data_IF_558765110919
#
_entry.id   IF_558765110919
#
_cell.length_a   1.000
_cell.length_b   1.000
_cell.length_c   1.000
_cell.angle_alpha   90.00
_cell.angle_beta   90.00
_cell.angle_gamma   90.00
#
_symmetry.space_group_name_H-M   'P 1'
#
loop_
_entity.id
_entity.type
_entity.pdbx_description
1 polymer ?
#
# COMPACT_ATOMS: atom_id res chain seq x y z
N UNK A 1 -4.69 11.72 -3.66
CA UNK A 1 -4.77 13.25 -4.12
C UNK A 1 -3.15 13.38 -4.74
N UNK A 2 -3.47 14.17 -5.88
CA UNK A 2 -2.01 13.86 -6.78
C UNK A 2 -1.34 15.11 -6.79
N UNK A 3 0.34 15.24 -6.47
CA UNK A 3 1.03 16.35 -6.40
C UNK A 3 1.42 16.32 -8.15
N UNK A 4 1.40 17.45 -8.58
CA UNK A 4 1.51 17.35 -9.94
C UNK A 4 2.80 18.60 -10.46
N UNK A 5 3.81 17.88 -11.01
CA UNK A 5 5.05 19.36 -11.01
C UNK A 5 5.35 18.99 -12.82
N UNK A 6 5.64 20.65 -13.12
CA UNK A 6 6.18 20.59 -14.43
C UNK A 6 7.81 20.64 -14.69
N UNK A 7 8.65 20.04 -15.43
CA UNK A 7 9.84 20.45 -15.48
C UNK A 7 10.47 20.31 -17.12
N UNK A 8 10.15 21.86 -17.10
CA UNK A 8 11.00 22.31 -18.05
C UNK A 8 12.09 22.63 -18.36
N UNK A 9 13.26 22.41 -19.45
CA UNK A 9 14.24 22.38 -18.97
C UNK A 9 14.82 22.22 -17.74
N UNK A 10 15.89 22.99 -16.92
CA UNK A 10 16.15 22.93 -15.42
C UNK A 10 15.11 23.27 -14.42
N UNK A 11 14.04 23.92 -14.83
CA UNK A 11 13.05 24.36 -14.35
C UNK A 11 11.77 23.07 -13.90
N UNK A 12 11.29 23.37 -12.62
CA UNK A 12 10.49 23.11 -11.74
C UNK A 12 8.84 24.08 -11.72
N UNK A 13 8.47 23.81 -11.71
CA UNK A 13 6.97 24.55 -11.54
C UNK A 13 5.67 23.41 -10.96
N UNK A 14 5.23 23.59 -9.70
CA UNK A 14 4.36 23.39 -8.94
C UNK A 14 3.36 23.77 -9.42
N UNK A 15 1.83 22.58 -10.28
CA UNK A 15 0.61 22.70 -11.11
C UNK A 15 -0.38 22.12 -10.43
N UNK A 16 -0.28 21.10 -9.20
CA UNK A 16 -1.41 21.41 -8.23
C UNK A 16 -1.90 22.22 -7.22
N UNK A 17 -2.96 22.24 -6.93
CA UNK A 17 -3.41 22.82 -5.28
C UNK A 17 -2.92 21.92 -4.10
N UNK A 18 -2.55 21.05 -4.17
CA UNK A 18 -2.62 19.82 -3.01
C UNK A 18 -2.39 20.48 -1.55
N UNK A 19 -3.23 20.56 -0.67
CA UNK A 19 -3.06 20.29 0.77
C UNK A 19 -2.43 19.32 1.43
N UNK A 20 -1.71 19.51 1.74
CA UNK A 20 -0.19 18.11 2.03
C UNK A 20 -0.62 18.31 3.75
N UNK A 21 -0.85 17.29 4.66
CA UNK A 21 -0.56 16.86 5.97
C UNK A 21 0.34 15.65 5.94
N UNK A 22 0.99 15.92 7.05
CA UNK A 22 2.01 15.59 7.84
C UNK A 22 1.85 13.82 8.63
N UNK A 23 2.40 13.16 7.96
CA UNK A 23 1.71 11.76 8.40
C UNK A 23 0.93 11.11 7.72
N UNK A 24 0.54 11.62 6.70
CA UNK A 24 0.31 10.77 5.62
C UNK A 24 0.99 9.67 4.85
N UNK A 25 0.68 8.55 5.28
CA UNK A 25 1.25 7.51 4.51
C UNK A 25 0.37 6.73 3.64
N UNK A 26 0.25 6.06 2.35
CA UNK A 26 -0.32 5.18 1.13
C UNK A 26 -1.51 6.56 0.31
N UNK A 27 -1.44 7.85 0.74
CA UNK A 27 -2.43 8.91 0.27
C UNK A 27 -1.99 9.78 -1.30
N UNK A 28 -1.03 9.75 -1.04
CA UNK A 28 -0.49 10.90 -1.64
C UNK A 28 0.56 10.35 -3.34
N UNK A 29 0.14 10.50 -4.54
CA UNK A 29 0.88 10.45 -5.42
C UNK A 29 1.66 11.42 -5.73
N UNK A 30 2.57 11.19 -6.88
CA UNK A 30 3.00 12.52 -7.55
C UNK A 30 3.08 12.21 -9.03
N UNK A 31 2.91 13.54 -10.25
CA UNK A 31 3.44 13.07 -11.09
C UNK A 31 4.26 14.53 -12.04
N UNK A 32 5.06 14.03 -12.66
CA UNK A 32 6.05 14.85 -13.52
C UNK A 32 5.76 15.23 -15.03
N UNK A 33 5.31 16.14 -15.23
CA UNK A 33 5.37 16.14 -16.88
C UNK A 33 6.88 17.10 -17.59
N UNK A 34 7.55 16.09 -17.71
CA UNK A 34 8.78 16.45 -18.53
C UNK A 34 8.89 17.10 -19.68
N UNK A 35 9.78 17.72 -20.11
CA UNK A 35 10.44 18.28 -21.77
C UNK A 35 10.70 17.28 -22.19
N UNK A 36 10.66 17.35 -23.58
CA UNK A 36 11.73 16.23 -24.41
C UNK A 36 13.24 16.00 -24.08
N UNK A 37 14.01 16.68 -23.57
CA UNK A 37 15.13 16.37 -23.39
C UNK A 37 15.53 15.65 -22.27
N UNK A 38 14.47 15.44 -21.18
CA UNK A 38 13.99 14.09 -20.30
C UNK A 38 13.84 12.85 -21.16
N UNK A 39 13.62 13.37 -21.97
CA UNK A 39 13.18 11.54 -22.51
C UNK A 39 14.00 10.47 -22.44
N UNK A 40 13.80 9.38 -22.42
CA UNK A 40 14.66 8.43 -22.18
C UNK A 40 15.59 8.21 -21.24
N UNK A 41 15.91 8.85 -20.50
CA UNK A 41 16.55 9.04 -19.04
C UNK A 41 15.89 8.11 -17.55
N UNK A 42 16.55 7.52 -16.80
CA UNK A 42 16.06 6.99 -15.63
C UNK A 42 16.34 8.46 -14.89
N UNK A 43 15.37 8.66 -14.02
CA UNK A 43 14.80 10.13 -13.44
C UNK A 43 14.59 9.97 -12.16
N UNK A 44 14.92 10.58 -11.48
CA UNK A 44 15.05 10.29 -9.93
C UNK A 44 14.31 11.91 -9.57
N UNK A 45 13.37 11.99 -7.90
CA UNK A 45 12.88 12.63 -7.91
C UNK A 45 13.36 12.54 -6.32
N UNK A 46 13.94 14.22 -5.66
CA UNK A 46 14.03 14.49 -4.59
C UNK A 46 13.19 15.29 -3.99
N UNK A 47 13.33 14.58 -2.01
CA UNK A 47 12.55 15.60 -1.15
C UNK A 47 13.29 15.73 -0.32
N UNK A 48 13.58 16.95 0.20
CA UNK A 48 14.43 17.54 0.87
C UNK A 48 14.04 17.88 2.13
N UNK A 49 14.19 18.32 3.36
CA UNK A 49 13.89 19.45 4.45
C UNK A 49 14.34 19.26 5.77
N UNK A 50 15.88 20.15 5.71
CA UNK A 50 16.77 19.99 6.58
C UNK A 50 18.09 19.05 6.52
N UNK A 51 18.22 18.24 7.53
CA UNK A 51 18.93 16.87 7.32
C UNK A 51 18.54 15.29 6.57
N UNK A 52 17.24 15.57 6.46
CA UNK A 52 15.92 14.66 5.69
C UNK A 52 16.15 14.78 4.74
N UNK A 53 16.89 13.37 3.72
CA UNK A 53 16.40 13.73 2.24
C UNK A 53 16.23 12.29 1.72
N UNK A 54 15.01 12.32 0.90
CA UNK A 54 14.58 11.28 0.26
C UNK A 54 14.80 11.27 -1.11
N UNK A 55 14.90 9.93 -1.95
CA UNK A 55 15.31 9.68 -3.07
C UNK A 55 14.59 8.70 -3.78
N UNK A 56 13.49 8.91 -4.98
CA UNK A 56 12.52 8.56 -5.35
C UNK A 56 12.97 8.26 -6.78
N UNK A 57 12.61 7.06 -7.45
CA UNK A 57 12.70 7.13 -8.82
C UNK A 57 11.39 6.94 -8.90
N UNK A 58 11.71 7.30 -10.54
CA UNK A 58 10.07 7.66 -11.35
C UNK A 58 9.84 6.69 -12.28
N UNK A 59 8.73 6.18 -11.94
CA UNK A 59 8.32 4.66 -13.07
C UNK A 59 6.78 5.51 -13.94
N UNK A 60 7.51 5.51 -15.19
CA UNK A 60 6.43 6.16 -16.14
C UNK A 60 6.05 7.64 -15.68
N UNK A 61 6.98 8.57 -14.83
CA UNK A 61 6.74 9.99 -14.57
C UNK A 61 6.21 10.08 -13.17
N UNK A 62 6.03 9.27 -13.04
CA UNK A 62 4.83 8.85 -11.92
C UNK A 62 6.16 8.84 -10.64
N UNK A 63 5.18 8.91 -9.32
CA UNK A 63 5.38 7.83 -7.96
C UNK A 63 4.29 7.49 -7.60
N UNK A 64 4.31 6.10 -7.50
CA UNK A 64 3.24 5.64 -6.75
C UNK A 64 2.78 6.10 -5.09
N UNK A 65 1.77 5.92 -4.94
CA UNK A 65 1.09 6.04 -3.26
C UNK A 65 2.53 5.14 -2.66
N UNK A 66 2.31 4.32 -2.32
CA UNK A 66 3.01 2.92 -1.79
C UNK A 66 4.51 3.24 -1.91
N UNK A 67 5.17 4.09 -2.31
CA UNK A 67 6.66 4.61 -2.79
C UNK A 67 6.77 5.83 -2.03
N UNK A 68 5.70 6.93 -2.34
CA UNK A 68 5.96 7.84 -1.58
C UNK A 68 6.18 8.22 0.02
N UNK A 69 7.40 8.90 0.12
CA UNK A 69 8.24 9.19 1.65
C UNK A 69 7.05 9.97 2.68
N UNK A 70 7.01 9.44 3.97
CA UNK A 70 6.46 9.96 4.76
C UNK A 70 6.54 11.63 5.17
N UNK A 71 5.99 12.75 5.16
CA UNK A 71 6.50 14.11 5.60
C UNK A 71 6.48 14.22 6.53
N UNK A 72 7.52 14.72 7.24
CA UNK A 72 7.27 15.71 8.74
C UNK A 72 6.70 17.13 8.26
N UNK A 73 6.20 17.74 8.99
CA UNK A 73 5.14 19.23 8.87
C UNK A 73 6.46 20.12 8.69
N UNK A 74 6.24 21.24 7.49
CA UNK A 74 7.29 22.39 7.46
C UNK A 74 7.07 22.08 5.80
N UNK A 75 8.26 23.12 5.53
CA UNK A 75 8.54 23.30 4.02
C UNK A 75 9.27 22.09 3.32
N UNK A 76 9.09 21.05 2.66
CA UNK A 76 9.94 20.42 1.87
C UNK A 76 10.23 20.89 0.71
N UNK A 77 11.35 20.58 0.23
CA UNK A 77 12.00 20.89 -1.15
C UNK A 77 12.19 19.72 -2.58
N UNK A 78 11.48 20.22 -3.36
CA UNK A 78 11.26 19.10 -4.60
C UNK A 78 12.01 19.27 -5.69
N UNK A 79 13.15 18.35 -5.82
CA UNK A 79 13.83 18.43 -7.25
C UNK A 79 13.86 17.09 -7.90
N UNK A 80 14.14 17.56 -9.13
CA UNK A 80 14.62 15.94 -9.72
C UNK A 80 16.08 15.71 -10.75
N UNK A 81 16.32 15.14 -11.11
CA UNK A 81 17.58 14.42 -11.73
C UNK A 81 18.01 13.62 -12.46
N UNK A 82 18.31 13.40 -13.44
CA UNK A 82 18.39 11.99 -14.30
C UNK A 82 19.45 11.78 -15.06
N UNK A 83 19.83 10.62 -15.56
CA UNK A 83 21.19 10.69 -16.81
C UNK A 83 22.48 10.82 -15.94
N UNK A 84 23.34 11.80 -16.94
CA UNK A 84 24.49 11.59 -16.54
C UNK A 84 24.17 13.31 -15.51
N UNK A 85 23.53 13.20 -14.79
CA UNK A 85 23.68 14.11 -13.77
C UNK A 85 22.97 15.98 -14.46
N UNK A 86 21.71 15.32 -15.16
CA UNK A 86 20.96 16.43 -15.85
C UNK A 86 20.08 17.24 -14.58
N UNK A 87 20.10 18.40 -13.93
CA UNK A 87 19.09 18.62 -12.56
C UNK A 87 18.19 19.51 -13.27
N UNK A 88 17.28 19.69 -12.28
CA UNK A 88 16.26 20.59 -12.51
C UNK A 88 16.13 21.54 -10.83
N UNK A 89 16.15 22.54 -10.62
CA UNK A 89 15.98 23.25 -9.98
C UNK A 89 14.73 22.89 -8.65
N UNK A 90 14.51 23.41 -7.50
CA UNK A 90 13.85 22.85 -6.56
C UNK A 90 12.40 23.93 -6.24
N UNK A 91 10.98 23.56 -6.46
CA UNK A 91 9.97 23.62 -5.65
C UNK A 91 9.85 23.60 -4.07
N UNK A 92 8.95 24.40 -3.62
CA UNK A 92 8.71 24.54 -2.22
C UNK A 92 7.41 23.43 -2.29
N UNK A 93 7.75 22.85 -1.28
CA UNK A 93 6.06 21.73 -0.58
C UNK A 93 6.31 21.82 0.48
N UNK A 94 4.87 22.72 1.07
CA UNK A 94 4.21 23.19 2.00
C UNK A 94 3.72 21.96 2.87
N UNK A 95 3.67 21.15 4.07
CA UNK A 95 3.28 19.98 4.08
C UNK A 95 3.00 20.52 6.15
N UNK A 96 1.98 20.27 6.06
CA UNK A 96 0.96 21.25 6.92
C UNK A 96 0.56 20.19 8.52
N UNK A 97 0.74 20.27 9.64
CA UNK A 97 0.82 20.06 10.72
C UNK A 97 -0.47 18.51 10.74
N UNK A 98 -0.17 17.54 10.97
CA UNK A 98 -1.89 17.13 11.62
C UNK A 98 -2.23 16.84 12.64
N UNK A 99 -3.37 17.36 12.55
CA UNK A 99 -4.35 17.41 13.90
C UNK A 99 -4.21 15.72 14.56
N UNK A 100 -3.66 15.11 14.40
CA UNK A 100 -3.15 13.76 14.75
C UNK A 100 -2.53 13.99 16.15
N UNK A 101 -2.76 13.46 17.22
CA UNK A 101 -2.11 13.83 18.27
C UNK A 101 -1.74 12.42 18.45
N UNK A 102 -0.83 11.69 19.04
CA UNK A 102 -0.91 10.15 19.43
C UNK A 102 -1.29 10.07 21.04
N UNK A 103 -1.30 11.26 22.02
CA UNK A 103 -2.07 11.60 23.21
C UNK A 103 -3.04 10.60 23.37
N UNK A 104 -3.97 10.57 21.95
CA UNK A 104 -5.29 10.20 21.94
C UNK A 104 -5.98 9.23 21.14
N UNK A 105 -4.48 8.48 20.29
CA UNK A 105 -5.42 7.53 18.97
C UNK A 105 -6.15 6.17 20.06
N UNK A 106 -7.26 5.96 20.00
CA UNK A 106 -7.79 5.09 20.15
C UNK A 106 -6.99 3.50 19.90
N UNK A 107 -6.40 2.66 20.61
CA UNK A 107 -5.50 1.52 20.52
C UNK A 107 -6.55 0.98 19.31
N UNK A 108 -6.19 0.54 17.83
CA UNK A 108 -6.88 -0.33 16.81
C UNK A 108 -7.80 -1.30 17.63
N UNK A 109 -8.95 -1.60 17.62
CA UNK A 109 -10.10 -2.38 18.20
C UNK A 109 -8.72 -3.70 18.02
N UNK A 110 -8.38 -4.43 19.11
CA UNK A 110 -8.27 -5.79 18.98
C UNK A 110 -9.31 -6.60 18.20
N UNK A 111 -8.57 -7.48 17.27
CA UNK A 111 -9.40 -8.36 16.09
C UNK A 111 -10.60 -8.90 17.01
N UNK A 112 -11.73 -8.40 16.50
CA UNK A 112 -12.73 -8.56 17.76
C UNK A 112 -12.88 -9.99 17.44
N UNK A 113 -13.66 -10.44 19.07
CA UNK A 113 -14.45 -11.90 18.71
C UNK A 113 -14.71 -12.64 17.37
N UNK A 114 -15.13 -11.87 16.72
CA UNK A 114 -15.59 -12.33 15.75
C UNK A 114 -14.47 -13.09 14.93
N UNK A 115 -13.33 -12.87 15.14
CA UNK A 115 -12.06 -14.10 14.11
C UNK A 115 -11.78 -15.12 14.95
N UNK A 116 -11.72 -15.13 15.93
CA UNK A 116 -12.11 -15.98 17.18
C UNK A 116 -12.46 -17.15 17.05
N UNK A 117 -14.12 -16.70 16.84
CA UNK A 117 -15.47 -17.43 16.40
C UNK A 117 -14.91 -17.80 15.55
N UNK A 118 -14.55 -17.41 14.03
CA UNK A 118 -14.26 -17.63 12.65
C UNK A 118 -13.06 -19.05 12.67
N UNK A 119 -12.53 -18.88 13.68
CA UNK A 119 -10.98 -19.88 13.40
C UNK A 119 -11.94 -21.17 14.38
N UNK A 120 -12.54 -20.69 15.43
CA UNK A 120 -13.40 -21.73 16.50
C UNK A 120 -13.99 -22.63 15.02
N UNK A 121 -14.96 -22.14 14.72
CA UNK A 121 -16.32 -22.68 13.74
C UNK A 121 -15.10 -23.50 12.92
N UNK A 122 -13.76 -22.52 11.85
CA UNK A 122 -13.64 -23.42 11.03
C UNK A 122 -13.03 -24.79 11.66
N UNK A 123 -12.28 -24.46 12.37
CA UNK A 123 -11.08 -25.95 13.10
C UNK A 123 -12.30 -26.86 13.60
N UNK A 124 -13.27 -26.85 13.80
CA UNK A 124 -14.62 -27.90 14.20
C UNK A 124 -14.94 -28.28 13.34
N UNK A 125 -15.64 -27.65 11.67
CA UNK A 125 -15.75 -28.22 10.21
C UNK A 125 -14.75 -29.06 10.09
N UNK A 126 -13.01 -28.63 10.23
CA UNK A 126 -12.22 -29.78 9.34
C UNK A 126 -11.55 -30.76 10.68
N UNK A 127 -12.40 -31.04 11.38
CA UNK A 127 -12.11 -32.03 12.30
C UNK A 127 -13.45 -32.88 12.00
N UNK A 128 -14.67 -32.56 12.01
CA UNK A 128 -16.48 -33.02 11.55
C UNK A 128 -15.63 -33.80 10.14
N UNK A 129 -15.00 -33.41 8.93
CA UNK A 129 -15.06 -33.75 7.89
C UNK A 129 -13.50 -34.47 7.99
N UNK A 130 -12.88 -34.37 8.49
CA UNK A 130 -11.55 -35.45 9.23
C UNK A 130 -12.64 -36.75 9.38
N UNK A 131 -13.24 -36.58 10.34
CA UNK A 131 -13.76 -37.73 11.23
C UNK A 131 -15.30 -38.59 10.41
N UNK A 132 -15.50 -37.62 9.70
CA UNK A 132 -15.97 -38.82 8.71
C UNK A 132 -15.57 -39.16 7.10
N UNK A 133 -14.66 -38.66 6.36
CA UNK A 133 -13.48 -39.37 6.08
C UNK A 133 -13.41 -40.96 6.22
N UNK A 134 -12.79 -40.98 7.67
CA UNK A 134 -12.34 -42.41 8.23
C UNK A 134 -13.11 -43.27 8.93
N UNK A 135 -14.42 -42.55 8.73
CA UNK A 135 -15.38 -43.58 9.55
C UNK A 135 -16.27 -44.19 8.00
N UNK A 136 -15.90 -43.60 6.70
CA UNK A 136 -16.19 -43.87 5.20
C UNK A 136 -15.36 -44.76 4.66
N UNK A 137 -14.16 -44.96 5.10
CA UNK A 137 -12.97 -45.88 5.06
C UNK A 137 -12.91 -46.65 5.58
N UNK A 138 -14.06 -47.63 6.82
CA UNK A 138 -14.07 -48.35 7.31
C UNK A 138 -14.88 -49.35 7.78
N UNK A 139 -16.24 -48.98 6.68
CA UNK A 139 -17.40 -50.18 6.84
C UNK A 139 -17.65 -50.13 5.14
N UNK A 140 -17.68 -51.36 4.95
CA UNK A 140 -18.63 -51.84 4.08
C UNK A 140 -20.36 -52.41 4.92
N UNK A 141 -21.20 -52.21 5.19
CA UNK A 141 -22.22 -52.80 5.81
C UNK A 141 -23.33 -53.37 4.50
N UNK A 142 -22.73 -54.90 4.74
CA UNK A 142 -23.32 -55.59 3.90
C UNK A 142 -25.27 -55.93 4.61
N UNK A 143 -26.15 -55.47 4.19
CA UNK A 143 -27.46 -55.82 5.05
C UNK A 143 -28.00 -57.37 4.33
N UNK A 144 -28.20 -58.24 5.19
CA UNK A 144 -28.91 -59.40 4.91
C UNK A 144 -30.38 -59.44 3.99
N UNK A 145 -29.92 -60.18 3.32
CA UNK A 145 -31.67 -60.29 2.55
C UNK A 145 -32.29 -61.64 2.79
N UNK A 146 -32.85 -61.66 4.52
CA UNK A 146 -33.59 -63.02 4.34
C UNK A 146 -34.65 -63.15 2.75
N UNK A 147 -34.67 -64.07 2.18
CA UNK A 147 -35.93 -65.01 1.94
C UNK A 147 -36.03 -66.26 2.45
N UNK A 148 -37.13 -66.56 3.13
CA UNK A 148 -38.08 -67.73 3.07
C UNK A 148 -38.41 -68.27 2.04
N UNK A 149 -37.84 -69.43 2.23
CA UNK A 149 -38.64 -70.75 1.00
C UNK A 149 -39.29 -71.84 1.84
N UNK A 150 -40.68 -72.13 1.46
CA UNK A 150 -41.34 -73.42 2.22
C UNK A 150 -41.63 -74.32 1.30
N UNK A 151 -41.14 -75.61 0.97
CA UNK A 151 -41.17 -76.26 -0.04
C UNK A 151 -39.90 -77.65 0.79
#
# INVERSE_FOLDING_TARGET
MDLRFQVKKQKMTRLDGAYIVSGSKNYLCAEFLFSEEWAGKIKTAVFEQGDTVYHVVLENDRISAEKMPVFSAGVWKVSVFGGDLMTADSVPLPVHPSGFREENAPEPPEPSVYESLTALIQKNITTTEELKHKITESVPLAVEGETLVIG
#
